data_IF_264806319218
#
_entry.id   IF_264806319218
#
_cell.length_a   1.000
_cell.length_b   1.000
_cell.length_c   1.000
_cell.angle_alpha   90.00
_cell.angle_beta   90.00
_cell.angle_gamma   90.00
#
_symmetry.space_group_name_H-M   'P 1'
#
loop_
_entity.id
_entity.type
_entity.pdbx_description
1 polymer ?
#
# COMPACT_ATOMS: atom_id res chain seq x y z
N UNK A 1 4.77 -13.09 -7.95
CA UNK A 1 4.75 -12.99 -6.73
C UNK A 1 3.34 -12.34 -6.07
N UNK A 2 3.20 -11.09 -6.39
CA UNK A 2 2.02 -10.62 -5.88
C UNK A 2 0.76 -10.53 -6.79
N UNK A 3 0.78 -10.59 -8.16
CA UNK A 3 -0.07 -10.89 -8.85
C UNK A 3 -1.03 -11.78 -8.78
N UNK A 4 -0.99 -12.92 -8.38
CA UNK A 4 -1.72 -14.11 -7.94
C UNK A 4 -2.73 -14.27 -6.55
N UNK A 5 -2.15 -13.04 -5.61
CA UNK A 5 -3.10 -13.01 -4.38
C UNK A 5 -4.12 -12.35 -4.72
N UNK A 6 -5.54 -12.49 -4.91
CA UNK A 6 -6.68 -11.83 -4.70
C UNK A 6 -6.94 -11.08 -3.42
N UNK A 7 -5.97 -10.28 -3.10
CA UNK A 7 -6.22 -9.50 -2.26
C UNK A 7 -7.68 -8.67 -1.82
N UNK A 8 -8.46 -8.96 -1.81
CA UNK A 8 -10.12 -8.38 -1.21
C UNK A 8 -9.77 -7.01 0.39
N UNK A 9 -8.71 -7.63 0.41
CA UNK A 9 -8.42 -6.34 1.92
C UNK A 9 -7.62 -5.58 1.57
N UNK A 10 -7.57 -3.67 2.31
CA UNK A 10 -6.71 -2.98 1.87
C UNK A 10 -5.94 -3.10 2.69
N UNK A 11 -4.18 -2.82 1.73
CA UNK A 11 -3.09 -3.05 2.32
C UNK A 11 -2.50 -1.74 2.50
N UNK A 12 -1.80 -1.43 3.33
CA UNK A 12 -1.66 -0.25 3.42
C UNK A 12 0.49 -0.74 4.03
N UNK A 13 0.88 0.46 2.87
CA UNK A 13 2.74 0.22 2.62
C UNK A 13 3.33 0.86 2.78
N UNK A 14 4.24 1.08 4.21
CA UNK A 14 5.24 1.88 4.62
C UNK A 14 6.81 2.13 3.33
N UNK A 15 7.12 3.05 2.23
CA UNK A 15 8.14 2.90 1.76
C UNK A 15 8.76 3.52 2.31
N UNK A 16 10.50 3.05 2.45
CA UNK A 16 11.28 3.86 2.93
C UNK A 16 12.94 3.56 2.18
N UNK A 17 13.70 4.50 1.48
CA UNK A 17 14.86 4.34 0.84
C UNK A 17 15.29 4.93 -0.14
N UNK A 18 16.22 4.49 -1.24
CA UNK A 18 16.34 5.54 -2.43
C UNK A 18 15.60 5.44 -3.78
N UNK A 19 14.73 4.48 -3.54
CA UNK A 19 13.87 4.15 -4.95
C UNK A 19 12.63 3.92 -4.61
N UNK A 20 12.38 4.86 -4.00
CA UNK A 20 10.73 4.82 -2.99
C UNK A 20 9.46 5.42 -4.26
N UNK A 21 10.39 6.33 -5.10
CA UNK A 21 9.14 6.49 -6.30
C UNK A 21 9.46 5.84 -7.38
N UNK A 22 10.11 5.04 -7.42
CA UNK A 22 10.12 3.57 -8.87
C UNK A 22 9.13 2.26 -7.82
N UNK A 23 9.20 2.44 -6.73
CA UNK A 23 8.73 1.58 -6.02
C UNK A 23 6.99 1.39 -5.70
N UNK A 24 6.26 3.19 -5.73
CA UNK A 24 5.11 3.57 -5.82
C UNK A 24 5.10 3.08 -7.19
N UNK A 25 5.61 3.80 -8.28
CA UNK A 25 5.31 3.78 -9.75
C UNK A 25 5.05 1.63 -10.19
N UNK A 26 6.04 1.02 -9.98
CA UNK A 26 5.50 -0.33 -10.11
C UNK A 26 4.43 -0.91 -9.31
N UNK A 27 4.07 -0.38 -7.85
CA UNK A 27 2.81 -0.66 -7.44
C UNK A 27 1.64 -0.26 -7.67
N UNK A 28 1.48 1.14 -8.40
CA UNK A 28 0.33 1.75 -9.27
C UNK A 28 0.27 1.05 -10.26
N UNK A 29 0.97 0.64 -10.97
CA UNK A 29 0.89 -0.48 -12.47
C UNK A 29 0.53 -1.48 -12.13
N UNK A 30 0.82 -2.13 -10.68
CA UNK A 30 0.82 -3.61 -10.23
C UNK A 30 -1.12 -3.84 -10.10
N UNK A 31 -2.37 -2.80 -10.29
CA UNK A 31 -3.40 -2.96 -10.14
C UNK A 31 -4.06 -3.59 -8.52
N UNK A 32 -3.06 -3.02 -7.68
CA UNK A 32 -3.43 -3.68 -6.35
C UNK A 32 -3.71 -2.22 -5.95
N UNK A 33 -4.82 -2.37 -4.85
CA UNK A 33 -5.22 -1.23 -4.26
C UNK A 33 -4.53 -1.53 -2.83
N UNK A 34 -3.13 -0.31 -2.94
CA UNK A 34 -2.33 0.19 -1.89
C UNK A 34 -2.43 1.43 -1.64
N UNK A 35 -2.03 1.19 -0.35
CA UNK A 35 -2.18 2.78 0.22
C UNK A 35 -0.67 3.24 0.73
N UNK A 36 0.02 4.26 0.50
CA UNK A 36 0.72 4.66 1.27
C UNK A 36 1.29 5.42 2.27
N UNK A 37 1.67 5.04 3.73
CA UNK A 37 1.77 5.77 5.24
C UNK A 37 2.95 5.61 5.23
N UNK A 38 3.28 6.84 6.27
CA UNK A 38 4.20 7.43 6.88
C UNK A 38 4.67 7.54 8.02
N UNK A 39 3.67 6.95 8.77
CA UNK A 39 3.72 6.25 10.23
C UNK A 39 3.02 5.16 10.55
N UNK A 40 2.99 4.35 11.77
CA UNK A 40 2.22 3.61 12.12
C UNK A 40 1.12 4.02 12.49
N UNK A 41 0.40 5.05 13.12
CA UNK A 41 -0.54 5.85 13.10
C UNK A 41 -1.37 5.97 12.32
N UNK A 42 -0.54 6.68 11.24
CA UNK A 42 -1.48 6.82 9.76
C UNK A 42 -2.14 5.50 9.38
N UNK A 43 -0.96 4.46 9.32
CA UNK A 43 -1.35 3.29 8.65
C UNK A 43 -2.92 3.10 9.39
N UNK A 44 -2.81 2.69 11.05
CA UNK A 44 -3.99 2.16 11.35
C UNK A 44 -5.40 2.68 11.12
N UNK A 45 -5.30 4.59 10.92
CA UNK A 45 -6.05 5.33 10.58
C UNK A 45 -6.65 4.83 9.00
N UNK A 46 -6.06 4.99 8.65
CA UNK A 46 -6.26 4.39 6.99
C UNK A 46 -7.00 3.28 6.64
N UNK A 47 -6.22 2.31 7.27
CA UNK A 47 -6.85 0.88 7.42
C UNK A 47 -8.53 1.08 8.09
N UNK A 48 -8.47 1.53 8.59
CA UNK A 48 -10.29 1.91 9.56
C UNK A 48 -10.93 2.60 9.14
N UNK A 49 -10.65 3.78 7.89
CA UNK A 49 -11.05 4.42 7.13
C UNK A 49 -11.56 3.67 5.70
N UNK A 50 -10.59 2.75 5.28
CA UNK A 50 -11.06 1.89 4.04
C UNK A 50 -11.65 0.55 4.29
N UNK A 51 -11.98 0.21 5.51
CA UNK A 51 -13.19 -1.11 5.87
C UNK A 51 -14.23 -0.65 6.33
N UNK A 52 -14.73 0.66 6.66
CA UNK A 52 -16.23 0.95 6.25
C UNK A 52 -16.60 1.21 5.10
#
# INVERSE_FOLDING_TARGET
AAKEIGLKVPMVVRLEGTNVDLGKKILAESGLNFYPASSMREAAEKVVSLVK
#
